data_IF_646634018404
#
_entry.id   IF_646634018404
#
_cell.length_a   1.000
_cell.length_b   1.000
_cell.length_c   1.000
_cell.angle_alpha   90.00
_cell.angle_beta   90.00
_cell.angle_gamma   90.00
#
_symmetry.space_group_name_H-M   'P 1'
#
loop_
_entity.id
_entity.type
_entity.pdbx_description
1 polymer ?
#
# COMPACT_ATOMS: atom_id res chain seq x y z
N UNK A 1 -29.74 22.27 20.83
CA UNK A 1 -28.48 23.13 21.16
C UNK A 1 -27.89 23.71 20.20
N UNK A 2 -27.50 25.26 20.31
CA UNK A 2 -26.39 25.53 19.30
C UNK A 2 -25.11 25.21 19.37
N UNK A 3 -24.21 25.00 18.39
CA UNK A 3 -22.40 24.67 18.01
C UNK A 3 -22.38 25.40 17.04
N UNK A 4 -22.52 26.54 17.20
CA UNK A 4 -21.45 27.44 16.10
C UNK A 4 -20.55 28.21 17.31
N UNK A 5 -19.32 28.38 16.52
CA UNK A 5 -18.31 28.78 17.10
C UNK A 5 -17.38 28.00 17.57
N UNK A 6 -16.67 27.01 16.67
CA UNK A 6 -15.71 26.77 16.95
C UNK A 6 -14.41 27.24 15.41
N UNK A 7 -13.70 27.62 15.63
CA UNK A 7 -12.77 28.65 15.08
C UNK A 7 -12.37 27.71 13.97
N UNK A 8 -12.11 27.51 12.78
CA UNK A 8 -11.89 27.04 11.77
C UNK A 8 -9.74 26.86 11.58
N UNK A 9 -9.66 26.36 12.42
CA UNK A 9 -7.81 26.04 12.62
C UNK A 9 -7.13 24.97 11.00
N UNK A 10 -6.44 25.66 10.36
CA UNK A 10 -5.63 25.13 9.78
C UNK A 10 -4.76 24.79 10.03
N UNK A 11 -4.11 23.57 9.60
CA UNK A 11 -2.93 23.20 10.33
C UNK A 11 -2.16 22.52 8.91
N UNK A 12 -0.95 22.96 9.40
CA UNK A 12 0.07 22.73 8.09
C UNK A 12 1.16 21.55 8.61
N UNK A 13 1.33 20.07 8.25
CA UNK A 13 2.16 19.47 8.73
C UNK A 13 3.82 19.06 7.04
N UNK A 14 4.23 19.51 7.95
CA UNK A 14 5.79 19.09 6.61
C UNK A 14 6.76 18.05 7.01
N UNK A 15 6.69 17.07 5.94
CA UNK A 15 7.56 16.05 6.82
C UNK A 15 8.83 14.91 5.31
N UNK A 16 9.57 13.94 5.33
CA UNK A 16 9.34 13.32 4.73
C UNK A 16 9.69 11.87 4.56
N UNK A 17 9.63 10.99 3.77
CA UNK A 17 9.25 9.64 3.65
C UNK A 17 10.30 9.03 3.28
N UNK A 18 10.92 8.03 3.92
CA UNK A 18 12.08 7.78 2.89
C UNK A 18 11.62 5.82 3.04
N UNK A 19 11.56 4.88 1.72
CA UNK A 19 11.66 3.97 1.75
C UNK A 19 12.71 3.05 1.25
N UNK A 20 13.18 1.80 1.64
CA UNK A 20 14.06 0.96 0.97
C UNK A 20 12.84 -0.77 0.42
N UNK A 21 13.31 -0.91 -0.63
CA UNK A 21 12.37 -2.03 -1.06
C UNK A 21 13.70 -3.01 -1.60
N UNK A 22 13.15 -4.62 -0.85
CA UNK A 22 14.10 -5.99 -1.59
C UNK A 22 13.37 -6.51 -2.08
N UNK A 23 13.68 -7.71 -3.16
CA UNK A 23 12.62 -8.70 -3.49
C UNK A 23 13.36 -9.74 -4.47
N UNK A 24 12.88 -10.81 -4.67
CA UNK A 24 13.35 -11.85 -5.91
C UNK A 24 12.45 -12.55 -6.19
N UNK A 25 12.47 -12.63 -7.70
CA UNK A 25 11.45 -13.84 -8.29
C UNK A 25 11.70 -14.67 -8.35
N UNK A 26 11.35 -16.16 -7.90
CA UNK A 26 10.94 -17.36 -8.30
C UNK A 26 10.41 -17.89 -9.41
N UNK A 27 10.76 -18.70 -10.28
CA UNK A 27 9.91 -19.30 -11.60
C UNK A 27 9.37 -20.50 -10.77
N UNK A 28 8.03 -20.95 -10.38
CA UNK A 28 7.51 -22.09 -9.44
C UNK A 28 7.84 -23.13 -10.34
N UNK A 29 6.97 -22.57 -11.91
CA UNK A 29 7.23 -23.78 -13.01
C UNK A 29 6.49 -22.75 -14.34
N UNK A 30 8.00 -23.68 -15.62
CA UNK A 30 8.65 -22.87 -16.53
C UNK A 30 7.39 -23.24 -17.95
N UNK A 31 6.07 -24.19 -17.85
CA UNK A 31 5.34 -24.54 -18.53
C UNK A 31 4.05 -25.06 -18.23
N UNK A 32 2.88 -24.56 -17.90
CA UNK A 32 1.85 -25.52 -17.35
C UNK A 32 0.48 -24.81 -18.52
N UNK A 33 -0.47 -25.24 -19.01
CA UNK A 33 -1.24 -24.53 -20.23
C UNK A 33 -1.53 -25.86 -21.05
N UNK A 34 -2.12 -26.03 -21.95
CA UNK A 34 -2.69 -26.41 -23.08
C UNK A 34 -1.55 -26.25 -24.38
N UNK A 35 -1.18 -26.76 -25.10
CA UNK A 35 -0.31 -27.05 -26.33
C UNK A 35 0.28 -25.74 -26.59
N UNK A 36 -0.86 -24.93 -27.28
CA UNK A 36 -0.41 -23.65 -27.40
C UNK A 36 -0.69 -22.40 -27.08
N UNK A 37 -0.90 -22.65 -25.09
CA UNK A 37 -0.35 -21.35 -24.56
C UNK A 37 0.12 -22.09 -23.34
N UNK A 38 1.61 -21.52 -23.59
CA UNK A 38 2.53 -21.76 -22.56
C UNK A 38 2.29 -20.92 -21.28
N UNK A 39 1.80 -21.03 -19.87
CA UNK A 39 2.25 -20.05 -18.44
C UNK A 39 3.44 -20.22 -18.01
N UNK A 40 3.93 -19.37 -17.45
CA UNK A 40 4.86 -19.43 -15.97
C UNK A 40 4.46 -18.99 -14.61
N UNK A 41 4.44 -19.70 -14.03
CA UNK A 41 3.93 -19.03 -12.73
C UNK A 41 5.34 -18.50 -11.95
N UNK A 42 5.41 -17.67 -11.89
CA UNK A 42 6.09 -16.26 -10.45
C UNK A 42 5.60 -16.22 -8.80
N UNK A 43 6.77 -16.49 -8.19
CA UNK A 43 6.49 -16.49 -7.03
C UNK A 43 7.48 -15.46 -6.39
N UNK A 44 7.38 -14.34 -5.84
CA UNK A 44 8.24 -13.23 -5.51
C UNK A 44 7.96 -12.98 -4.30
N UNK A 45 8.84 -13.34 -2.92
CA UNK A 45 8.83 -12.38 -1.78
C UNK A 45 9.54 -10.86 -1.64
N UNK A 46 9.23 -10.19 -1.10
CA UNK A 46 9.25 -9.10 -1.09
C UNK A 46 9.40 -8.59 0.21
N UNK A 47 10.16 -7.32 0.98
CA UNK A 47 10.72 -6.75 2.19
C UNK A 47 10.58 -5.32 1.56
N UNK A 48 9.52 -4.58 2.67
CA UNK A 48 9.93 -2.89 2.33
C UNK A 48 10.02 -2.11 4.00
N UNK A 49 11.03 -1.69 4.35
CA UNK A 49 10.82 -0.50 5.08
C UNK A 49 10.86 0.56 4.61
N UNK A 50 9.64 1.49 5.46
CA UNK A 50 9.25 2.86 5.24
C UNK A 50 9.62 3.66 6.48
N UNK A 51 10.72 4.25 6.27
CA UNK A 51 10.63 5.69 7.65
C UNK A 51 10.65 6.76 7.18
N UNK A 52 9.29 7.25 8.07
CA UNK A 52 8.06 8.86 8.15
C UNK A 52 8.49 9.41 9.13
N UNK A 53 9.48 10.69 8.85
CA UNK A 53 9.80 11.68 9.31
C UNK A 53 8.89 12.81 9.34
N UNK A 54 7.57 12.71 9.39
CA UNK A 54 7.02 14.18 9.38
C UNK A 54 7.13 14.71 10.89
N UNK A 55 7.80 16.17 10.96
CA UNK A 55 7.63 16.64 12.35
C UNK A 55 6.12 17.52 12.17
N UNK A 56 5.87 17.36 13.50
CA UNK A 56 4.59 18.39 13.62
C UNK A 56 4.57 19.37 14.46
N UNK A 57 5.12 20.68 14.36
CA UNK A 57 5.47 21.43 15.24
C UNK A 57 4.05 21.28 16.39
N UNK A 58 4.48 21.48 17.81
CA UNK A 58 3.57 21.21 18.75
C UNK A 58 2.41 22.63 18.36
N UNK A 59 1.19 22.24 18.87
CA UNK A 59 0.07 23.46 18.52
C UNK A 59 -0.83 23.68 20.30
N UNK A 60 -0.58 24.91 20.77
CA UNK A 60 -1.42 24.90 21.49
C UNK A 60 -2.72 25.97 20.99
N UNK A 61 -3.93 25.13 20.67
CA UNK A 61 -4.71 25.53 20.39
C UNK A 61 -5.01 27.30 21.64
N UNK A 62 -5.87 27.77 21.12
CA UNK A 62 -6.60 28.93 21.61
C UNK A 62 -7.02 28.88 22.82
N UNK A 63 -7.64 27.97 23.55
CA UNK A 63 -8.42 27.53 23.89
C UNK A 63 -7.69 27.10 25.70
N UNK A 64 -6.62 26.60 25.04
CA UNK A 64 -5.19 26.32 26.13
C UNK A 64 -4.63 24.52 25.94
N UNK A 65 -5.62 23.71 25.22
CA UNK A 65 -4.86 22.41 24.44
C UNK A 65 -3.97 22.33 24.23
N UNK A 66 -3.13 21.51 25.03
CA UNK A 66 -1.84 21.30 24.21
C UNK A 66 -2.13 20.06 22.94
N UNK A 67 -1.76 20.02 21.71
CA UNK A 67 -2.43 18.84 21.32
C UNK A 67 -0.54 18.20 21.19
N UNK A 68 0.09 17.16 21.34
CA UNK A 68 1.64 17.06 21.04
C UNK A 68 1.49 15.50 20.43
N UNK A 69 1.14 15.44 19.15
CA UNK A 69 1.35 14.10 18.39
C UNK A 69 2.11 13.49 18.15
N UNK A 70 2.60 12.98 18.84
CA UNK A 70 3.91 11.83 19.40
C UNK A 70 4.37 11.04 18.28
N UNK A 71 3.29 11.00 17.06
CA UNK A 71 3.94 9.48 15.82
C UNK A 71 5.16 10.44 15.29
N UNK A 72 6.05 10.93 15.73
CA UNK A 72 7.15 11.68 15.37
C UNK A 72 8.02 10.25 15.00
N UNK A 73 8.58 9.78 13.86
CA UNK A 73 9.41 8.91 13.36
C UNK A 73 8.90 7.32 13.09
N UNK A 74 7.73 7.62 12.84
CA UNK A 74 7.16 6.05 12.57
C UNK A 74 7.81 5.55 11.98
N UNK A 75 8.05 3.67 11.70
CA UNK A 75 8.77 3.17 10.67
C UNK A 75 7.84 2.10 10.50
N UNK A 76 7.30 1.96 9.56
CA UNK A 76 6.48 0.62 8.20
C UNK A 76 7.55 -0.64 7.79
N UNK A 77 6.99 -1.55 8.49
CA UNK A 77 7.76 -2.03 7.74
C UNK A 77 6.76 -3.53 7.06
N UNK A 78 7.34 -3.53 5.61
CA UNK A 78 5.88 -4.72 5.20
C UNK A 78 6.51 -5.67 4.51
N UNK A 79 6.42 -6.92 5.12
CA UNK A 79 7.08 -8.15 4.30
C UNK A 79 5.55 -8.84 3.68
N UNK A 80 5.92 -9.28 2.99
CA UNK A 80 5.07 -10.14 2.14
C UNK A 80 5.43 -10.90 0.90
N UNK A 81 4.53 -11.82 0.01
CA UNK A 81 5.08 -11.89 -1.47
C UNK A 81 3.78 -11.80 -2.91
N UNK A 82 4.37 -11.42 -3.87
CA UNK A 82 3.39 -11.20 -4.81
C UNK A 82 3.30 -12.59 -5.94
N UNK A 83 2.44 -13.20 -6.28
CA UNK A 83 2.59 -14.41 -7.29
C UNK A 83 2.02 -13.79 -7.99
N UNK A 84 2.15 -14.10 -9.54
CA UNK A 84 1.38 -14.27 -11.14
C UNK A 84 1.75 -14.85 -12.34
N UNK A 85 0.96 -14.95 -12.93
CA UNK A 85 1.62 -15.91 -14.20
C UNK A 85 1.37 -15.13 -15.17
N UNK A 86 2.32 -14.79 -16.21
CA UNK A 86 3.29 -14.20 -17.58
C UNK A 86 2.58 -15.68 -18.55
N UNK A 87 2.20 -15.27 -19.89
CA UNK A 87 2.24 -16.28 -21.22
C UNK A 87 3.63 -15.62 -21.60
N UNK A 88 4.03 -16.66 -22.13
CA UNK A 88 5.11 -17.08 -22.76
C UNK A 88 5.34 -16.89 -24.29
N UNK A 89 4.36 -16.84 -25.04
CA UNK A 89 4.09 -16.88 -26.35
C UNK A 89 3.95 -15.30 -26.98
N UNK A 90 4.20 -15.29 -28.14
CA UNK A 90 5.05 -13.75 -28.78
C UNK A 90 3.58 -13.58 -30.06
N UNK A 91 2.76 -14.63 -30.33
CA UNK A 91 1.60 -15.01 -30.83
C UNK A 91 -0.16 -15.21 -30.86
N UNK A 92 -0.12 -14.87 -29.54
CA UNK A 92 -1.49 -15.82 -29.30
C UNK A 92 -2.38 -14.52 -29.39
N UNK A 93 -3.34 -14.35 -30.73
CA UNK A 93 -4.30 -13.52 -30.80
C UNK A 93 -4.23 -12.27 -30.77
N UNK A 94 -5.73 -11.62 -31.04
CA UNK A 94 -5.64 -10.00 -30.89
C UNK A 94 -5.66 -9.56 -29.47
N UNK A 95 -5.61 -10.28 -28.32
CA UNK A 95 -5.55 -10.00 -26.70
C UNK A 95 -4.29 -10.58 -26.16
N UNK A 96 -3.34 -9.83 -26.77
CA UNK A 96 -2.00 -9.68 -25.63
C UNK A 96 -1.06 -10.81 -25.14
N UNK A 97 -0.09 -10.50 -25.36
CA UNK A 97 1.27 -11.45 -25.10
C UNK A 97 1.45 -10.94 -23.40
N UNK A 98 0.83 -10.07 -23.15
CA UNK A 98 1.17 -9.46 -21.74
C UNK A 98 0.44 -8.92 -20.35
N UNK A 99 -1.13 -9.99 -20.88
CA UNK A 99 -1.80 -10.12 -19.10
C UNK A 99 -1.40 -10.94 -18.31
N UNK A 100 -0.94 -10.14 -17.33
CA UNK A 100 -0.50 -10.92 -15.67
C UNK A 100 -1.01 -10.26 -14.84
N UNK A 101 -2.12 -11.55 -14.11
CA UNK A 101 -2.98 -12.00 -13.10
C UNK A 101 -1.99 -12.43 -11.76
N UNK A 102 -2.26 -11.06 -10.82
CA UNK A 102 -1.65 -11.64 -9.69
C UNK A 102 -2.07 -11.38 -8.15
N UNK A 103 -1.47 -12.18 -7.65
CA UNK A 103 -2.25 -11.95 -5.72
C UNK A 103 -0.78 -11.61 -5.35
N UNK A 104 -1.01 -10.59 -4.05
CA UNK A 104 -0.07 -10.16 -3.05
C UNK A 104 -0.62 -10.48 -1.77
N UNK A 105 -0.33 -10.98 -1.12
CA UNK A 105 -0.45 -10.90 0.62
C UNK A 105 1.15 -10.17 1.06
N UNK A 106 0.47 -9.15 2.06
CA UNK A 106 1.62 -8.65 2.79
C UNK A 106 1.12 -8.34 4.31
N UNK A 107 2.54 -8.61 5.32
CA UNK A 107 1.99 -8.67 6.87
C UNK A 107 2.72 -6.94 6.94
N UNK A 108 1.98 -5.68 7.46
CA UNK A 108 2.36 -4.66 7.51
C UNK A 108 2.38 -4.66 8.97
N UNK A 109 3.70 -3.77 9.58
CA UNK A 109 3.79 -3.23 10.80
C UNK A 109 4.37 -1.79 11.27
N UNK A 110 3.47 -1.14 11.94
CA UNK A 110 4.13 0.04 11.79
C UNK A 110 4.65 -0.06 13.83
N UNK A 111 6.28 0.54 14.04
CA UNK A 111 6.62 0.68 14.79
C UNK A 111 6.13 1.49 16.26
N UNK A 112 5.50 2.47 15.70
CA UNK A 112 4.57 3.21 16.10
C UNK A 112 2.88 3.33 16.29
N UNK A 113 2.34 3.75 17.03
CA UNK A 113 0.53 3.63 16.73
C UNK A 113 0.68 5.43 16.05
N UNK A 114 0.14 5.51 15.50
CA UNK A 114 -0.70 6.74 15.17
C UNK A 114 -1.69 7.35 16.33
N UNK A 115 -1.24 7.99 17.43
CA UNK A 115 -1.94 8.56 18.21
C UNK A 115 -2.08 9.90 18.10
N UNK A 116 -3.10 10.33 17.87
CA UNK A 116 -3.52 11.76 18.33
C UNK A 116 -3.80 11.96 19.64
N UNK A 117 -3.10 13.13 20.37
CA UNK A 117 -3.34 13.03 22.12
C UNK A 117 -4.04 14.62 21.90
N UNK A 118 -5.14 14.48 22.62
CA UNK A 118 -5.93 15.77 22.66
C UNK A 118 -6.52 15.61 24.01
N UNK A 119 -5.73 16.81 24.65
CA UNK A 119 -5.96 16.95 26.28
C UNK A 119 -5.71 15.82 27.06
N UNK A 120 -5.10 15.26 27.07
CA UNK A 120 -4.27 14.08 28.12
C UNK A 120 -5.10 12.90 27.37
N UNK A 121 -5.73 12.88 26.73
CA UNK A 121 -6.50 11.59 26.20
C UNK A 121 -6.02 11.26 24.79
N UNK A 122 -5.07 10.01 25.46
CA UNK A 122 -4.52 9.47 23.79
C UNK A 122 -5.27 8.94 23.17
N UNK A 123 -5.85 9.03 21.64
CA UNK A 123 -6.99 8.58 21.08
C UNK A 123 -5.65 7.54 20.07
N UNK A 124 -5.43 6.33 20.36
CA UNK A 124 -4.53 5.71 19.62
C UNK A 124 -5.44 5.12 18.59
N UNK A 125 -4.72 5.15 17.30
CA UNK A 125 -5.05 4.92 15.99
C UNK A 125 -5.35 3.22 16.60
N UNK A 126 -6.42 2.60 17.62
CA UNK A 126 -5.85 1.09 18.03
C UNK A 126 -6.31 0.33 16.94
N UNK A 127 -5.30 -0.64 16.81
CA UNK A 127 -5.42 -1.92 15.85
C UNK A 127 -4.30 -1.51 14.67
N UNK A 128 -3.70 -0.27 14.19
CA UNK A 128 -3.14 -0.55 13.17
C UNK A 128 -1.56 -0.41 13.21
N UNK A 129 -0.85 -1.30 14.63
CA UNK A 129 0.34 -1.59 14.75
C UNK A 129 0.71 -3.16 14.01
N UNK A 130 -0.11 -3.45 13.49
CA UNK A 130 -0.38 -4.98 12.50
C UNK A 130 -1.65 -5.43 11.63
N UNK A 131 -1.29 -4.85 10.64
CA UNK A 131 -2.30 -5.05 9.42
C UNK A 131 -1.70 -6.24 8.32
N UNK A 132 -2.66 -6.92 8.08
CA UNK A 132 -2.57 -8.40 7.07
C UNK A 132 -2.91 -7.31 6.03
N UNK A 133 -3.07 -7.52 4.91
CA UNK A 133 -2.99 -6.98 3.21
C UNK A 133 -3.41 -7.57 2.51
N UNK A 134 -4.19 -7.90 1.79
CA UNK A 134 -4.29 -9.00 0.29
C UNK A 134 -4.66 -8.24 -0.53
N UNK A 135 -3.80 -8.34 -1.73
CA UNK A 135 -4.55 -7.50 -3.51
C UNK A 135 -4.80 -8.65 -4.00
N UNK A 136 -5.33 -8.08 -5.27
CA UNK A 136 -5.66 -9.09 -6.06
C UNK A 136 -5.95 -7.65 -7.41
N UNK A 137 -5.13 -8.18 -8.67
CA UNK A 137 -4.52 -6.91 -9.75
C UNK A 137 -4.09 -7.71 -10.82
N UNK A 138 -3.98 -7.67 -11.56
CA UNK A 138 -3.74 -7.48 -13.52
C UNK A 138 -3.13 -6.33 -13.66
N UNK A 139 -2.09 -7.02 -14.71
CA UNK A 139 -0.93 -5.58 -15.66
C UNK A 139 -1.49 -6.62 -16.77
N UNK A 140 -1.61 -5.67 -17.59
CA UNK A 140 -1.55 -5.53 -19.16
C UNK A 140 -1.12 -4.42 -19.93
N UNK A 141 -0.29 -4.57 -20.92
CA UNK A 141 0.12 -3.97 -22.11
C UNK A 141 -0.79 -3.83 -22.94
N UNK A 142 -1.13 -2.51 -23.13
CA UNK A 142 -2.12 -2.20 -24.62
C UNK A 142 -1.02 -2.32 -26.03
N UNK A 143 -0.07 -1.62 -25.92
CA UNK A 143 0.95 -1.72 -27.15
C UNK A 143 2.35 -1.57 -26.38
N UNK A 144 3.25 -1.56 -27.50
CA UNK A 144 4.82 -1.61 -26.98
C UNK A 144 5.22 -0.20 -26.20
N UNK A 145 4.37 0.81 -26.21
CA UNK A 145 4.45 2.14 -25.41
C UNK A 145 3.69 2.31 -24.46
N UNK A 146 2.43 2.02 -24.36
CA UNK A 146 1.86 1.95 -23.30
C UNK A 146 1.10 0.52 -22.48
N UNK A 147 1.12 0.68 -20.98
CA UNK A 147 0.57 -0.17 -20.43
C UNK A 147 -0.16 0.13 -19.29
N UNK A 148 -1.02 -0.77 -18.50
CA UNK A 148 -2.27 -0.50 -17.99
C UNK A 148 -1.94 -1.29 -16.79
N UNK A 149 -2.37 -1.02 -15.62
CA UNK A 149 -2.51 -1.96 -14.29
C UNK A 149 -3.89 -1.55 -13.19
N UNK A 150 -4.32 -2.92 -12.65
CA UNK A 150 -5.35 -2.28 -11.67
C UNK A 150 -5.48 -3.56 -10.96
N UNK A 151 -5.83 -2.93 -9.43
CA UNK A 151 -6.17 -3.66 -8.56
C UNK A 151 -7.10 -3.43 -7.40
N UNK A 152 -7.23 -4.29 -6.46
CA UNK A 152 -7.67 -4.37 -5.50
C UNK A 152 -7.39 -4.44 -4.07
N UNK A 153 -7.54 -3.95 -3.21
CA UNK A 153 -6.70 -4.12 -1.95
C UNK A 153 -7.61 -4.15 -0.64
N UNK A 154 -7.35 -5.38 0.40
CA UNK A 154 -8.47 -5.21 1.43
C UNK A 154 -6.97 -5.33 2.57
N UNK A 155 -7.04 -4.62 3.44
CA UNK A 155 -6.36 -4.65 4.70
C UNK A 155 -7.43 -4.86 5.78
N UNK A 156 -6.73 -5.48 7.33
CA UNK A 156 -7.18 -6.25 7.68
C UNK A 156 -6.56 -5.51 9.05
N UNK A 157 -7.04 -5.26 10.23
CA UNK A 157 -6.11 -4.92 11.33
C UNK A 157 -6.76 -5.35 12.93
N UNK A 158 -5.87 -4.98 13.55
CA UNK A 158 -6.71 -5.63 15.15
C UNK A 158 -7.68 -5.05 15.14
N UNK A 159 -8.36 -4.32 16.51
CA UNK A 159 -9.67 -3.70 16.75
C UNK A 159 -10.99 -3.75 15.99
N UNK A 160 -10.78 -4.57 14.92
CA UNK A 160 -11.83 -4.50 13.84
C UNK A 160 -11.24 -3.80 12.78
N UNK A 161 -10.16 -3.11 12.64
CA UNK A 161 -9.53 -1.97 11.39
C UNK A 161 -9.72 -2.98 9.46
N UNK A 162 -10.68 -1.97 9.49
CA UNK A 162 -10.27 -2.98 7.88
C UNK A 162 -10.62 -1.34 7.16
N UNK A 163 -9.93 -1.33 5.50
CA UNK A 163 -9.66 -0.63 4.54
C UNK A 163 -9.66 -1.17 3.12
N UNK A 164 -10.58 -0.78 2.46
CA UNK A 164 -10.49 -1.42 1.10
C UNK A 164 -10.28 -0.38 -0.04
N UNK A 165 -8.81 -0.77 -0.97
CA UNK A 165 -9.11 0.84 -1.96
C UNK A 165 -8.61 -0.37 -3.26
N UNK A 166 -9.18 0.74 -4.34
CA UNK A 166 -9.05 0.40 -5.42
C UNK A 166 -8.07 0.97 -6.58
N UNK A 167 -7.02 0.71 -6.99
CA UNK A 167 -6.08 1.60 -7.93
C UNK A 167 -6.07 1.18 -8.93
N UNK A 168 -6.35 2.20 -10.52
CA UNK A 168 -6.06 2.11 -11.57
C UNK A 168 -4.70 2.59 -12.07
N UNK A 169 -3.78 2.49 -13.40
CA UNK A 169 -2.78 3.37 -13.65
C UNK A 169 -2.82 3.08 -14.93
N UNK A 170 -2.04 4.15 -15.90
CA UNK A 170 -1.66 4.07 -16.85
C UNK A 170 0.17 4.46 -17.14
N UNK A 171 0.28 3.68 -18.18
CA UNK A 171 1.86 4.44 -18.33
C UNK A 171 2.42 4.22 -19.60
N UNK A 172 2.75 5.24 -20.11
CA UNK A 172 3.47 5.61 -21.37
C UNK A 172 4.78 5.63 -21.47
N UNK A 173 5.52 5.14 -22.44
CA UNK A 173 6.50 5.69 -22.40
C UNK A 173 7.13 5.85 -24.26
N UNK A 174 7.73 7.35 -24.08
CA UNK A 174 7.69 7.99 -25.26
C UNK A 174 9.70 7.63 -25.66
#
# INVERSE_FOLDING_TARGET
MKGDELAYESYSAKGATVSLEAGYGFALNKSFGLEAAKYTWIFQPQAQAIWMGVDHNAHTEANGSRIENDANNNIQTRLGFRTFIRTQEKNSGPHGDDFEPFVEMNWIHNSKDFAVSMNGVKVEQDGASNLGEIKLGVNGNLNPAASVWGNVGVQLGDNGYNDTAVMVGLKYKF
#
